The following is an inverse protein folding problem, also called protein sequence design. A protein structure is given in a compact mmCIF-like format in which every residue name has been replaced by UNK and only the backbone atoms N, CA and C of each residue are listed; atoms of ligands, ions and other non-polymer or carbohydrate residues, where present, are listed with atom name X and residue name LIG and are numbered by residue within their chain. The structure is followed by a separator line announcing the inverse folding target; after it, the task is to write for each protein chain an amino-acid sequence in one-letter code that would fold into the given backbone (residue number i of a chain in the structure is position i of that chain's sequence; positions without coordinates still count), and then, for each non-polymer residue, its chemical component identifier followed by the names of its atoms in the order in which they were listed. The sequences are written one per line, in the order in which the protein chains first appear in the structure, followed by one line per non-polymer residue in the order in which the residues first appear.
data_IF_532129926220
#
_entry.id   IF_532129926220
#
_cell.length_a   1.000
_cell.length_b   1.000
_cell.length_c   1.000
_cell.angle_alpha   90.00
_cell.angle_beta   90.00
_cell.angle_gamma   90.00
#
_symmetry.space_group_name_H-M   'P 1'
#
loop_
_entity.id
_entity.type
_entity.pdbx_description
1 polymer ?
#
# COMPACT_ATOMS: atom_id res chain seq x y z
N UNK A 1 -8.07 -40.44 14.28
CA UNK A 1 -9.56 -40.39 13.43
C UNK A 1 -9.32 -40.12 12.30
N UNK A 2 -9.89 -40.77 11.22
CA UNK A 2 -10.19 -40.80 9.79
C UNK A 2 -10.92 -39.31 9.29
N UNK A 3 -10.39 -38.36 8.33
CA UNK A 3 -10.68 -37.25 7.86
C UNK A 3 -12.23 -37.26 7.15
N UNK A 4 -13.05 -36.58 7.88
CA UNK A 4 -14.35 -36.74 7.74
C UNK A 4 -14.68 -36.83 5.88
N UNK A 5 -15.67 -37.66 5.25
CA UNK A 5 -16.06 -37.24 4.30
C UNK A 5 -16.47 -35.92 3.86
N UNK A 6 -16.18 -35.74 2.56
CA UNK A 6 -16.11 -34.61 1.80
C UNK A 6 -18.18 -34.29 1.89
N UNK A 7 -18.20 -33.08 2.09
CA UNK A 7 -19.58 -32.57 2.33
C UNK A 7 -20.09 -31.08 1.50
N UNK A 8 -21.17 -30.75 1.14
CA UNK A 8 -21.71 -29.55 0.35
C UNK A 8 -22.11 -28.57 1.81
N UNK A 9 -21.11 -27.48 2.03
CA UNK A 9 -21.46 -26.03 2.71
C UNK A 9 -22.11 -25.39 2.41
N UNK A 10 -22.08 -25.14 1.26
CA UNK A 10 -23.00 -23.90 0.72
C UNK A 10 -22.87 -23.82 -1.16
N UNK A 11 -24.04 -23.45 -1.96
CA UNK A 11 -23.73 -23.00 -2.79
C UNK A 11 -24.03 -20.96 -2.92
N UNK A 12 -22.65 -20.44 -3.72
CA UNK A 12 -22.26 -19.54 -3.82
C UNK A 12 -23.45 -18.61 -5.15
N UNK A 13 -24.11 -17.91 -5.06
CA UNK A 13 -24.92 -17.24 -5.91
C UNK A 13 -24.19 -16.36 -6.83
N UNK A 14 -23.47 -15.63 -5.96
CA UNK A 14 -22.39 -14.55 -6.71
C UNK A 14 -20.97 -14.79 -6.49
N UNK A 15 -20.58 -16.06 -6.55
CA UNK A 15 -18.95 -15.76 -6.21
C UNK A 15 -18.30 -14.53 -6.87
N UNK A 16 -17.23 -14.12 -5.88
CA UNK A 16 -16.58 -13.07 -6.81
C UNK A 16 -14.73 -13.86 -6.50
N UNK A 17 -14.49 -14.94 -5.26
CA UNK A 17 -13.28 -15.15 -4.88
C UNK A 17 -13.58 -16.29 -3.47
N UNK A 18 -12.54 -17.27 -3.54
CA UNK A 18 -12.38 -18.26 -2.30
C UNK A 18 -10.84 -18.00 -2.08
N UNK A 19 -10.71 -17.81 -0.69
CA UNK A 19 -9.17 -17.96 0.02
C UNK A 19 -8.86 -17.99 1.32
N UNK A 20 -8.19 -18.99 2.06
CA UNK A 20 -8.03 -19.54 3.19
C UNK A 20 -6.39 -19.00 4.19
N UNK A 21 -7.03 -18.35 5.55
CA UNK A 21 -5.86 -18.21 6.20
C UNK A 21 -6.42 -18.01 7.53
N UNK A 22 -5.96 -19.24 8.31
CA UNK A 22 -6.55 -19.44 9.46
C UNK A 22 -7.67 -20.33 9.57
N UNK A 23 -8.66 -19.06 8.59
CA UNK A 23 -10.17 -19.73 8.27
C UNK A 23 -10.10 -19.34 6.99
N UNK A 24 -11.32 -19.84 6.67
CA UNK A 24 -12.21 -20.10 5.50
C UNK A 24 -12.42 -18.49 4.74
N UNK A 25 -12.27 -17.64 4.06
CA UNK A 25 -12.45 -16.40 3.53
C UNK A 25 -12.88 -16.20 2.17
N UNK A 26 -14.37 -16.01 1.91
CA UNK A 26 -14.54 -15.74 0.25
C UNK A 26 -15.80 -14.63 0.16
N UNK A 27 -15.55 -14.13 -0.93
CA UNK A 27 -16.55 -13.29 -1.21
C UNK A 27 -17.68 -13.50 -2.05
N UNK A 28 -19.00 -13.57 -1.70
CA UNK A 28 -19.91 -13.65 -2.91
C UNK A 28 -21.24 -12.35 -2.71
N UNK A 29 -21.25 -11.89 -3.70
CA UNK A 29 -21.83 -10.34 -4.21
C UNK A 29 -20.69 -9.36 -3.32
N UNK A 30 -21.67 -8.57 -3.10
CA UNK A 30 -20.87 -7.01 -2.50
C UNK A 30 -20.22 -7.39 -0.73
N UNK A 31 -20.19 -8.35 -0.50
CA UNK A 31 -19.66 -8.95 0.91
C UNK A 31 -18.80 -9.88 0.69
N UNK A 32 -17.55 -9.30 1.99
CA UNK A 32 -16.49 -10.18 2.41
C UNK A 32 -17.01 -11.14 3.09
N UNK A 33 -16.66 -12.34 3.68
CA UNK A 33 -17.05 -13.38 4.78
C UNK A 33 -15.44 -13.86 5.06
N UNK A 34 -15.06 -13.79 6.52
CA UNK A 34 -13.93 -14.74 7.28
C UNK A 34 -15.08 -15.52 8.59
N UNK A 35 -14.64 -16.63 8.31
CA UNK A 35 -15.10 -17.63 9.13
C UNK A 35 -16.54 -17.70 9.66
N UNK A 36 -17.33 -17.73 8.70
CA UNK A 36 -18.59 -17.64 8.41
C UNK A 36 -19.49 -16.07 8.23
N UNK A 37 -18.78 -15.09 8.90
CA UNK A 37 -19.58 -14.24 9.21
C UNK A 37 -18.99 -12.69 8.05
N UNK A 38 -19.60 -11.99 7.84
CA UNK A 38 -19.56 -10.80 6.95
C UNK A 38 -18.86 -10.37 7.75
N UNK A 39 -17.43 -9.32 6.97
CA UNK A 39 -17.01 -8.32 7.78
C UNK A 39 -16.00 -7.27 6.92
N UNK A 40 -17.11 -7.01 6.07
CA UNK A 40 -17.07 -5.46 5.51
C UNK A 40 -17.39 -6.53 4.13
N UNK A 41 -17.60 -4.65 3.29
CA UNK A 41 -18.18 -4.56 2.03
C UNK A 41 -17.53 -4.27 0.69
N UNK A 42 -17.37 -5.50 -0.18
CA UNK A 42 -16.65 -4.69 -1.17
C UNK A 42 -17.51 -4.81 -2.66
N UNK A 43 -16.66 -4.32 -3.83
CA UNK A 43 -17.93 -4.62 -4.84
C UNK A 43 -17.85 -5.87 -5.44
N UNK A 44 -18.88 -6.08 -6.18
CA UNK A 44 -19.05 -7.30 -6.83
C UNK A 44 -17.97 -7.80 -8.35
N UNK A 45 -17.82 -8.92 -8.30
CA UNK A 45 -17.00 -9.72 -9.23
C UNK A 45 -15.48 -10.82 -8.45
N UNK A 46 -14.57 -10.83 -10.04
CA UNK A 46 -13.33 -11.54 -9.31
C UNK A 46 -12.75 -10.61 -8.02
N UNK A 47 -11.95 -11.39 -7.64
CA UNK A 47 -10.93 -11.14 -6.57
C UNK A 47 -9.74 -12.08 -6.39
N UNK A 48 -8.63 -11.20 -6.40
CA UNK A 48 -7.52 -11.36 -5.66
C UNK A 48 -7.42 -11.36 -4.41
N UNK A 49 -6.67 -12.79 -4.05
CA UNK A 49 -6.17 -12.46 -2.31
C UNK A 49 -4.67 -12.92 -2.00
N UNK A 50 -4.17 -11.89 -1.83
CA UNK A 50 -2.90 -12.57 -0.74
C UNK A 50 -2.75 -12.37 0.88
N UNK A 51 -1.71 -13.48 1.71
CA UNK A 51 -2.33 -12.89 3.17
C UNK A 51 -0.59 -12.29 3.53
N UNK A 52 -0.70 -11.55 4.58
CA UNK A 52 0.43 -11.35 5.16
C UNK A 52 0.83 -11.16 6.17
N UNK A 53 1.42 -11.60 7.02
CA UNK A 53 0.84 -11.79 8.87
C UNK A 53 -0.59 -12.27 9.40
N UNK A 54 -0.87 -11.63 10.24
CA UNK A 54 -2.65 -11.88 10.14
C UNK A 54 -3.03 -10.64 9.09
N UNK A 55 -3.15 -10.38 8.44
CA UNK A 55 -3.72 -9.77 7.21
C UNK A 55 -4.13 -10.19 5.93
N UNK A 56 -5.61 -9.97 6.00
CA UNK A 56 -5.94 -10.77 4.21
C UNK A 56 -6.38 -9.58 3.66
N UNK A 57 -5.62 -9.93 2.25
CA UNK A 57 -5.62 -8.45 1.11
C UNK A 57 -6.63 -8.76 0.03
N UNK A 58 -7.08 -7.87 -0.21
CA UNK A 58 -8.16 -8.45 -1.20
C UNK A 58 -8.26 -7.07 -2.41
N UNK A 59 -7.87 -7.62 -3.36
CA UNK A 59 -7.81 -6.71 -4.87
C UNK A 59 -8.78 -7.01 -5.98
N UNK A 60 -9.41 -6.22 -6.44
CA UNK A 60 -8.99 -4.84 -6.61
C UNK A 60 -9.64 -4.12 -6.02
N UNK A 61 -9.64 -4.12 -4.73
CA UNK A 61 -11.34 -3.31 -4.15
C UNK A 61 -10.32 -2.53 -3.01
N UNK A 62 -8.88 -2.86 -2.90
CA UNK A 62 -7.31 -2.63 -1.83
C UNK A 62 -7.90 -2.49 -0.93
N UNK A 63 -8.80 -3.57 -0.01
CA UNK A 63 -9.07 -3.57 1.31
C UNK A 63 -8.46 -5.00 2.26
N UNK A 64 -8.55 -4.33 3.25
CA UNK A 64 -7.61 -5.54 4.31
C UNK A 64 -9.02 -6.19 5.21
N UNK A 65 -8.58 -7.09 5.60
CA UNK A 65 -9.03 -7.86 7.02
C UNK A 65 -8.00 -7.96 8.00
N UNK A 66 -8.16 -7.71 9.06
CA UNK A 66 -7.05 -8.25 10.24
C UNK A 66 -7.54 -9.06 11.10
N UNK A 67 -7.23 -10.29 11.13
CA UNK A 67 -8.22 -11.34 11.93
C UNK A 67 -7.97 -11.37 13.36
N UNK A 68 -6.60 -10.67 13.59
CA UNK A 68 -5.89 -10.05 15.48
C UNK A 68 -7.01 -9.06 15.64
N UNK A 69 -7.06 -7.96 15.16
CA UNK A 69 -7.89 -7.14 15.69
C UNK A 69 -9.52 -7.04 15.15
N UNK A 70 -9.77 -8.13 14.22
CA UNK A 70 -11.32 -8.30 13.84
C UNK A 70 -12.02 -6.95 13.34
N UNK A 71 -10.71 -6.20 12.48
CA UNK A 71 -11.13 -5.04 11.42
C UNK A 71 -11.21 -5.47 10.27
N UNK A 72 -11.59 -4.51 9.45
CA UNK A 72 -11.75 -4.01 8.01
C UNK A 72 -11.27 -2.89 7.45
N UNK A 73 -10.97 -2.47 6.59
CA UNK A 73 -10.41 -1.49 6.26
C UNK A 73 -10.10 -0.99 4.47
N UNK A 74 -9.36 0.05 4.44
CA UNK A 74 -8.42 -0.17 3.12
C UNK A 74 -7.15 -0.23 3.35
N UNK A 75 -6.33 0.07 2.38
CA UNK A 75 -5.19 -0.54 2.32
C UNK A 75 -4.64 0.63 2.01
N UNK A 76 -5.24 1.82 1.33
CA UNK A 76 -5.47 3.55 0.88
C UNK A 76 -5.59 4.64 2.24
N UNK A 77 -5.30 5.54 2.03
CA UNK A 77 -5.21 6.37 3.23
C UNK A 77 -5.44 7.78 2.06
N UNK A 78 -6.28 8.51 2.86
CA UNK A 78 -6.68 10.04 2.55
C UNK A 78 -6.92 11.02 3.06
N UNK A 79 -6.30 12.08 3.15
CA UNK A 79 -6.44 13.54 4.16
C UNK A 79 -6.83 13.98 2.99
N UNK A 80 -7.77 15.44 3.26
CA UNK A 80 -8.02 16.52 2.92
C UNK A 80 -8.17 17.60 3.50
N UNK A 81 -8.06 19.12 3.31
CA UNK A 81 -8.34 19.70 4.11
C UNK A 81 -7.56 21.28 4.00
N UNK A 82 -7.83 22.70 4.55
CA UNK A 82 -7.93 23.74 3.76
C UNK A 82 -6.67 24.38 4.81
N UNK A 83 -5.72 25.35 5.10
CA UNK A 83 -5.29 26.07 5.99
C UNK A 83 -3.86 24.76 6.54
N UNK A 84 -3.65 24.16 5.66
CA UNK A 84 -2.29 23.34 6.02
C UNK A 84 -0.44 24.40 5.89
N UNK A 85 -0.49 24.36 7.05
CA UNK A 85 1.29 25.14 7.31
C UNK A 85 2.24 24.41 6.89
N UNK A 86 2.86 24.42 5.65
CA UNK A 86 4.31 24.21 6.21
C UNK A 86 5.66 25.07 6.37
N UNK A 87 6.56 24.55 6.76
CA UNK A 87 7.29 25.19 7.84
C UNK A 87 8.71 24.24 8.50
N UNK A 88 9.46 24.62 8.94
CA UNK A 88 10.59 24.17 10.04
C UNK A 88 10.15 23.19 10.93
N UNK A 89 10.65 22.27 11.33
CA UNK A 89 10.45 22.27 12.46
C UNK A 89 11.46 20.82 12.88
N UNK A 90 11.25 19.76 13.21
CA UNK A 90 12.36 18.67 14.25
C UNK A 90 12.31 17.40 13.78
N UNK A 91 13.12 17.17 13.20
CA UNK A 91 13.60 15.16 13.15
C UNK A 91 14.85 14.93 13.92
N UNK A 92 14.51 13.81 14.50
CA UNK A 92 15.20 12.87 15.46
C UNK A 92 15.76 13.90 16.82
N UNK A 93 14.99 14.53 17.35
CA UNK A 93 15.42 16.12 18.15
C UNK A 93 16.19 17.07 17.72
N UNK A 94 16.20 17.34 16.45
CA UNK A 94 17.39 17.94 15.96
C UNK A 94 16.17 19.12 14.97
N UNK A 95 16.47 20.30 15.20
CA UNK A 95 16.27 21.49 13.75
C UNK A 95 16.26 20.80 13.05
N UNK A 96 15.60 20.81 12.03
CA UNK A 96 15.16 20.57 10.55
C UNK A 96 14.63 21.62 9.47
N UNK A 97 15.04 22.49 8.46
CA UNK A 97 14.70 23.18 8.08
C UNK A 97 13.67 22.68 6.59
N UNK A 98 12.49 23.63 6.54
CA UNK A 98 11.42 23.01 5.48
C UNK A 98 11.01 21.69 5.03
N UNK A 99 10.37 20.84 6.62
CA UNK A 99 10.69 19.71 6.65
C UNK A 99 8.88 19.49 6.99
N UNK A 100 8.32 20.28 7.65
CA UNK A 100 7.15 20.05 8.27
C UNK A 100 6.01 20.69 7.80
N UNK A 101 5.04 19.18 7.54
CA UNK A 101 3.76 19.93 7.57
C UNK A 101 2.63 20.18 8.78
N UNK A 102 2.16 21.06 9.20
CA UNK A 102 1.50 21.06 10.71
C UNK A 102 -0.28 21.09 9.87
N UNK A 103 -1.00 20.57 10.29
CA UNK A 103 -2.67 21.06 10.20
C UNK A 103 -3.10 20.77 12.02
N UNK A 104 -3.14 22.03 12.66
CA UNK A 104 -3.89 22.16 14.30
C UNK A 104 -5.19 21.52 14.17
N UNK A 105 -5.40 20.67 15.04
CA UNK A 105 -6.42 19.89 15.35
C UNK A 105 -6.61 18.03 15.11
N UNK A 106 -5.86 18.19 13.75
CA UNK A 106 -5.56 16.89 12.96
C UNK A 106 -4.95 15.69 13.89
N UNK A 107 -5.50 14.66 14.31
CA UNK A 107 -4.64 13.51 14.71
C UNK A 107 -3.89 12.56 13.45
N UNK A 108 -2.77 12.97 12.78
CA UNK A 108 -2.09 12.10 11.70
C UNK A 108 -2.23 10.79 11.56
N UNK A 109 -2.43 9.92 12.98
CA UNK A 109 -2.49 8.54 13.55
C UNK A 109 -3.68 7.95 12.63
N UNK A 110 -4.43 8.86 12.43
CA UNK A 110 -6.03 7.86 12.27
C UNK A 110 -6.02 8.17 10.72
N UNK A 111 -4.92 8.34 10.18
CA UNK A 111 -4.79 8.54 8.45
C UNK A 111 -3.90 7.72 8.16
N UNK A 112 -2.25 8.23 8.72
CA UNK A 112 -1.16 7.92 8.16
C UNK A 112 -0.31 6.85 9.65
N UNK A 113 1.10 6.97 8.76
CA UNK A 113 1.87 5.82 10.27
C UNK A 113 3.57 6.14 9.12
N UNK A 114 4.34 6.37 10.38
CA UNK A 114 5.22 6.37 10.17
C UNK A 114 6.15 5.66 8.81
N UNK A 115 6.66 6.04 8.34
CA UNK A 115 7.55 5.25 6.93
C UNK A 115 6.46 5.20 5.66
N UNK A 116 5.12 5.75 6.20
CA UNK A 116 4.20 6.16 5.13
C UNK A 116 4.54 6.84 3.72
N UNK A 117 4.77 6.31 2.15
CA UNK A 117 4.98 7.10 1.51
C UNK A 117 3.68 7.78 0.83
N UNK A 118 3.72 9.37 1.03
CA UNK A 118 2.41 10.20 0.84
C UNK A 118 2.50 10.89 -0.34
N UNK A 119 1.61 11.01 -1.36
CA UNK A 119 1.47 11.98 -2.01
C UNK A 119 1.30 13.40 -1.46
N UNK A 120 1.58 14.73 -1.74
CA UNK A 120 0.81 15.63 -1.31
C UNK A 120 0.18 16.55 -2.89
N UNK A 121 -0.85 16.65 -2.41
CA UNK A 121 -1.40 17.59 -3.87
C UNK A 121 -2.43 18.59 -3.66
N UNK A 122 -2.84 19.74 -4.61
CA UNK A 122 -3.37 21.13 -4.03
C UNK A 122 -2.60 22.10 -3.78
N UNK A 123 -1.33 22.06 -3.49
CA UNK A 123 -0.84 23.42 -3.60
C UNK A 123 -0.49 24.49 -4.76
N UNK A 124 -0.97 25.21 -3.80
CA UNK A 124 -0.81 26.44 -5.21
C UNK A 124 0.28 27.94 -5.29
N UNK A 125 0.74 27.99 -3.94
CA UNK A 125 1.82 29.21 -3.62
C UNK A 125 2.99 28.59 -3.57
N UNK A 126 3.61 27.25 -3.51
CA UNK A 126 4.73 26.65 -3.65
C UNK A 126 4.11 25.14 -4.65
N UNK A 127 4.02 25.31 -6.17
CA UNK A 127 3.73 24.04 -6.58
C UNK A 127 4.60 23.03 -6.62
N UNK A 128 6.02 23.12 -6.59
CA UNK A 128 6.74 22.38 -6.23
C UNK A 128 6.39 21.44 -4.92
N UNK A 129 5.87 21.58 -4.05
CA UNK A 129 5.15 21.50 -2.75
C UNK A 129 4.32 19.78 -2.97
N UNK A 130 3.65 19.97 -4.30
CA UNK A 130 2.50 18.61 -4.75
C UNK A 130 3.82 17.40 -5.36
N UNK A 131 4.32 17.05 -4.34
CA UNK A 131 5.29 15.00 -4.93
C UNK A 131 4.61 14.57 -3.77
N UNK A 132 5.58 13.18 -3.81
CA UNK A 132 5.78 12.31 -2.98
C UNK A 132 6.83 12.14 -2.29
N UNK A 133 6.68 11.91 -1.10
CA UNK A 133 7.51 11.68 0.31
C UNK A 133 7.07 10.92 1.05
N UNK A 134 8.40 10.32 2.12
CA UNK A 134 7.88 9.13 3.10
C UNK A 134 7.87 9.87 4.54
N UNK A 135 7.16 9.90 5.00
CA UNK A 135 6.84 10.03 6.57
C UNK A 135 7.88 9.85 7.65
N UNK A 136 9.01 10.80 7.77
CA UNK A 136 9.63 10.19 8.97
C UNK A 136 9.34 10.41 10.20
N UNK A 137 8.31 10.94 10.26
CA UNK A 137 7.94 11.37 11.92
C UNK A 137 6.77 11.78 11.79
N UNK A 138 5.86 11.17 13.13
CA UNK A 138 4.33 12.18 13.49
C UNK A 138 4.57 12.31 14.76
N UNK A 139 4.37 13.79 14.52
CA UNK A 139 4.45 14.25 16.08
C UNK A 139 3.42 15.21 16.58
N UNK A 140 2.08 14.39 16.95
CA UNK A 140 1.06 15.12 17.29
C UNK A 140 0.16 15.97 15.79
N UNK A 141 0.11 16.94 15.37
CA UNK A 141 -0.73 17.53 14.74
C UNK A 141 0.48 17.95 13.28
N UNK A 142 1.30 17.34 13.18
CA UNK A 142 2.63 17.51 12.69
C UNK A 142 3.14 16.21 11.82
N UNK A 143 3.18 16.44 10.41
CA UNK A 143 4.06 15.23 9.46
C UNK A 143 5.46 15.34 9.55
N UNK A 144 6.25 15.28 9.69
CA UNK A 144 7.38 15.20 9.64
C UNK A 144 8.27 14.13 9.04
N UNK A 145 9.42 15.45 7.48
CA UNK A 145 10.08 14.60 6.51
C UNK A 145 11.39 14.57 6.52
N UNK A 146 12.46 14.41 5.70
CA UNK A 146 13.93 14.90 5.03
C UNK A 146 13.88 16.60 5.48
N UNK A 147 15.14 16.83 5.71
CA UNK A 147 14.99 18.75 5.65
C UNK A 147 15.18 18.92 3.89
N UNK A 148 14.90 20.08 3.74
CA UNK A 148 14.45 20.67 2.52
C UNK A 148 13.32 19.92 1.84
N UNK A 149 12.75 18.88 1.85
CA UNK A 149 11.40 18.73 1.86
C UNK A 149 10.55 19.53 0.74
N UNK A 150 10.21 20.48 1.53
CA UNK A 150 9.62 22.11 1.24
C UNK A 150 10.22 23.27 0.63
N UNK A 151 9.53 23.63 -0.54
CA UNK A 151 9.66 25.11 -0.56
C UNK A 151 8.77 25.86 0.71
N UNK A 152 9.43 26.83 1.16
CA UNK A 152 8.50 27.69 2.56
C UNK A 152 8.85 29.10 1.40
N UNK A 153 8.03 30.23 2.12
CA UNK A 153 8.10 31.88 2.01
C UNK A 153 9.40 32.48 2.28
N UNK A 154 9.40 33.56 1.99
CA UNK A 154 11.11 34.46 2.33
C UNK A 154 11.95 34.34 1.06
N UNK A 155 12.91 35.26 0.98
CA UNK A 155 13.73 35.24 0.24
C UNK A 155 14.64 34.00 0.09
N UNK A 156 14.88 33.66 1.55
CA UNK A 156 16.01 32.44 1.53
C UNK A 156 15.00 31.24 1.95
N UNK A 157 13.79 31.39 1.76
CA UNK A 157 12.84 30.07 1.71
C UNK A 157 13.13 29.30 3.33
N UNK A 158 13.14 30.18 4.24
CA UNK A 158 12.63 29.99 5.58
C UNK A 158 11.33 30.26 6.67
N UNK A 159 10.71 31.13 5.97
CA UNK A 159 9.64 31.33 5.99
C UNK A 159 8.25 30.68 6.25
N UNK A 160 7.65 30.22 7.30
CA UNK A 160 6.42 29.13 7.38
C UNK A 160 5.43 29.81 6.65
N UNK A 161 4.95 29.17 5.41
CA UNK A 161 3.59 29.82 4.98
C UNK A 161 2.21 28.98 5.41
N UNK A 162 1.16 29.18 4.80
CA UNK A 162 -0.32 28.69 4.83
C UNK A 162 -0.71 28.46 3.26
N UNK A 163 -1.22 27.26 2.83
CA UNK A 163 -1.57 27.10 2.04
C UNK A 163 -3.41 27.27 1.90
N UNK A 164 -3.99 28.16 1.52
CA UNK A 164 -4.75 28.75 1.76
C UNK A 164 -5.96 28.01 0.76
N UNK A 165 -5.86 27.34 -0.31
CA UNK A 165 -6.52 26.12 -0.99
C UNK A 165 -6.72 24.64 -0.18
N UNK A 166 -7.37 23.80 -0.93
CA UNK A 166 -7.61 22.42 -0.43
C UNK A 166 -6.28 21.39 -0.41
N UNK A 167 -5.60 21.31 0.54
CA UNK A 167 -4.45 20.13 0.37
C UNK A 167 -4.96 18.52 0.70
N UNK A 168 -4.47 17.82 -0.53
CA UNK A 168 -4.84 16.75 -0.59
C UNK A 168 -3.64 15.70 -0.44
N UNK A 169 -3.59 15.10 0.95
CA UNK A 169 -2.66 13.71 1.01
C UNK A 169 -3.00 12.49 1.12
N UNK A 170 -2.02 11.78 0.51
CA UNK A 170 -2.79 10.74 -0.39
C UNK A 170 -1.58 9.31 0.04
N UNK A 171 -2.00 8.10 0.45
CA UNK A 171 -1.52 6.63 0.24
C UNK A 171 -1.90 6.19 -0.33
N UNK A 172 -1.16 5.73 -1.70
CA UNK A 172 -1.85 4.77 -2.40
C UNK A 172 -1.26 4.02 -3.36
N UNK A 173 -1.46 2.49 -3.90
CA UNK A 173 -0.94 1.27 -4.29
C UNK A 173 -1.49 1.31 -5.26
N UNK A 174 -0.43 -0.15 -6.22
CA UNK A 174 -0.68 0.05 -7.55
C UNK A 174 -2.05 -1.20 -7.67
N UNK A 175 -2.59 -0.94 -8.59
CA UNK A 175 -3.99 -1.83 -9.04
C UNK A 175 -3.27 -3.00 -9.32
N UNK A 176 -3.83 -4.30 -9.22
CA UNK A 176 -3.25 -5.87 -9.32
C UNK A 176 -4.21 -6.68 -10.08
N UNK A 177 -3.99 -7.14 -10.94
CA UNK A 177 -4.38 -8.68 -10.86
C UNK A 177 -4.32 -10.12 -10.66
N UNK A 178 -3.53 -10.07 -10.03
CA UNK A 178 -2.74 -11.46 -9.51
C UNK A 178 -1.90 -10.70 -8.50
N UNK A 179 -2.29 -11.77 -7.26
CA UNK A 179 -1.42 -11.28 -5.99
C UNK A 179 -0.96 -12.70 -5.37
N UNK A 180 0.26 -12.62 -5.17
CA UNK A 180 0.47 -13.62 -3.40
C UNK A 180 1.43 -12.77 -2.53
N UNK A 181 1.69 -14.17 -1.74
CA UNK A 181 2.93 -13.24 -0.44
C UNK A 181 4.31 -14.24 -0.49
N UNK A 182 5.37 -13.67 -0.74
CA UNK A 182 6.71 -14.45 -0.80
C UNK A 182 7.56 -13.35 0.10
N UNK A 183 7.97 -14.09 0.90
CA UNK A 183 9.43 -13.50 1.81
C UNK A 183 9.10 -12.83 2.54
N UNK A 184 7.65 -12.15 3.21
CA UNK A 184 7.21 -11.47 4.12
C UNK A 184 7.07 -9.89 3.07
N UNK A 185 6.66 -9.91 1.53
CA UNK A 185 6.69 -9.37 0.56
C UNK A 185 4.85 -9.90 -0.07
N UNK A 186 4.05 -8.52 0.10
CA UNK A 186 2.96 -8.62 -0.94
C UNK A 186 3.76 -8.59 -2.51
N UNK A 187 3.61 -9.29 -3.43
CA UNK A 187 3.79 -9.61 -5.15
C UNK A 187 2.68 -9.43 -5.80
N UNK A 188 2.44 -9.10 -6.91
CA UNK A 188 1.93 -8.72 -7.98
C UNK A 188 2.01 -8.21 -9.23
N UNK A 189 1.01 -8.14 -9.91
CA UNK A 189 0.94 -7.29 -11.64
C UNK A 189 0.07 -6.69 -12.24
N UNK A 190 0.62 -5.90 -13.09
CA UNK A 190 -0.56 -5.44 -13.93
C UNK A 190 0.00 -5.19 -15.19
N UNK A 191 -0.38 -5.40 -16.23
CA UNK A 191 0.18 -5.18 -17.41
C UNK A 191 1.10 -5.92 -18.06
N UNK A 192 2.04 -4.91 -17.84
CA UNK A 192 3.76 -5.61 -17.98
C UNK A 192 4.81 -5.24 -16.47
N UNK A 193 4.06 -4.77 -15.33
CA UNK A 193 4.76 -4.23 -14.56
C UNK A 193 4.49 -5.43 -13.39
N UNK A 194 5.64 -5.59 -13.02
CA UNK A 194 5.74 -6.40 -11.61
C UNK A 194 5.83 -5.26 -9.97
N UNK A 195 5.13 -5.51 -9.01
CA UNK A 195 5.36 -4.95 -8.05
C UNK A 195 5.49 -5.73 -6.78
N UNK A 196 5.86 -5.28 -5.70
CA UNK A 196 5.92 -5.80 -4.56
C UNK A 196 6.30 -4.21 -3.71
N UNK A 197 5.24 -4.82 -2.33
CA UNK A 197 4.78 -4.34 -0.92
C UNK A 197 6.39 -4.16 -0.81
N UNK A 198 6.59 -3.67 0.11
CA UNK A 198 7.66 -2.88 1.67
C UNK A 198 7.41 -4.12 2.24
N UNK A 199 8.65 -4.18 2.79
CA UNK A 199 8.91 -5.93 3.48
C UNK A 199 8.08 -5.55 4.71
N UNK A 200 7.17 -6.80 5.28
CA UNK A 200 6.26 -7.12 5.95
C UNK A 200 5.02 -5.59 6.04
N UNK A 201 5.09 -5.05 5.45
CA UNK A 201 3.73 -3.63 5.10
C UNK A 201 3.40 -3.83 3.84
N UNK A 202 2.24 -3.92 3.46
CA UNK A 202 1.24 -4.42 2.52
C UNK A 202 0.85 -3.23 2.54
N UNK A 203 0.74 -2.68 3.13
CA UNK A 203 0.33 -1.09 2.68
C UNK A 203 1.06 -0.04 1.98
N UNK A 204 2.55 0.24 1.58
CA UNK A 204 3.38 0.76 1.56
C UNK A 204 4.16 0.17 -0.14
N UNK A 205 3.36 0.61 -0.87
CA UNK A 205 4.16 0.16 -1.96
C UNK A 205 4.69 1.44 -3.34
N UNK A 206 4.98 2.70 -2.68
CA UNK A 206 5.28 3.69 -3.26
C UNK A 206 7.06 4.21 -2.22
N UNK A 207 7.65 3.49 -1.40
CA UNK A 207 8.74 3.73 -0.70
C UNK A 207 9.98 3.04 -1.18
N UNK A 208 10.60 4.01 -1.95
CA UNK A 208 12.07 4.18 -2.59
C UNK A 208 13.11 4.57 -2.03
N UNK A 209 13.52 4.46 -0.88
CA UNK A 209 14.86 5.45 -0.11
C UNK A 209 16.21 4.54 0.04
N UNK A 210 16.25 3.76 -0.95
CA UNK A 210 17.59 2.78 -1.41
C UNK A 210 17.36 2.06 -0.39
N UNK A 211 16.41 1.25 0.22
CA UNK A 211 16.98 0.22 1.43
C UNK A 211 16.64 -1.38 1.00
N UNK A 212 17.05 -1.53 1.93
CA UNK A 212 16.80 -3.17 1.75
C UNK A 212 14.97 -3.88 1.85
N UNK A 213 14.66 -2.71 2.51
CA UNK A 213 13.46 -2.78 2.87
C UNK A 213 12.32 -2.75 2.04
N UNK A 214 12.51 -1.49 1.28
CA UNK A 214 11.99 -0.67 -0.36
C UNK A 214 10.99 -1.67 -0.57
N UNK A 215 9.62 -0.77 -1.07
CA UNK A 215 9.04 -1.14 -2.09
C UNK A 215 10.13 -1.92 -3.80
N UNK A 216 9.38 -2.81 -4.70
CA UNK A 216 9.89 -2.54 -5.86
C UNK A 216 8.81 -2.43 -7.06
N UNK A 217 9.13 -1.74 -7.97
CA UNK A 217 8.28 -1.92 -9.57
C UNK A 217 9.43 -2.19 -10.68
N UNK A 218 8.92 -2.65 -11.64
CA UNK A 218 9.86 -3.34 -13.30
C UNK A 218 8.70 -3.68 -13.86
N UNK A 219 9.14 -2.65 -15.16
CA UNK A 219 7.97 -3.32 -16.31
C UNK A 219 8.93 -4.68 -16.81
N UNK A 220 8.55 -5.37 -17.02
CA UNK A 220 9.20 -6.90 -17.97
C UNK A 220 9.63 -6.49 -19.28
N UNK A 221 9.08 -5.62 -20.21
CA UNK A 221 9.08 -5.23 -21.53
C UNK A 221 8.46 -6.31 -22.52
N UNK A 222 8.17 -7.03 -21.94
CA UNK A 222 7.66 -8.62 -22.70
C UNK A 222 6.47 -8.29 -23.11
N UNK A 223 6.10 -8.86 -24.60
CA UNK A 223 4.73 -8.27 -24.54
C UNK A 223 3.56 -8.97 -24.05
N UNK A 224 2.20 -8.70 -24.15
CA UNK A 224 1.37 -9.41 -23.64
C UNK A 224 0.94 -8.96 -21.79
N UNK A 225 -0.36 -9.14 -21.27
CA UNK A 225 -0.67 -9.17 -19.79
C UNK A 225 -0.33 -10.47 -19.04
N UNK A 226 0.43 -10.16 -17.50
CA UNK A 226 -0.14 -11.35 -16.70
C UNK A 226 -1.33 -12.03 -16.69
N UNK A 227 -1.21 -13.40 -16.36
CA UNK A 227 -2.37 -14.11 -16.23
C UNK A 227 -2.00 -15.14 -14.93
N UNK A 228 -0.94 -14.67 -14.11
CA UNK A 228 -1.08 -15.11 -12.83
C UNK A 228 -0.07 -14.91 -11.91
N UNK A 229 -0.05 -15.15 -10.75
CA UNK A 229 1.22 -14.41 -9.70
C UNK A 229 1.05 -15.85 -8.99
N UNK A 230 2.15 -16.17 -8.77
CA UNK A 230 2.60 -17.50 -6.83
C UNK A 230 4.02 -17.65 -6.65
N UNK A 231 3.61 -17.82 -5.19
CA UNK A 231 4.87 -18.23 -4.82
C UNK A 231 5.11 -19.62 -5.22
N UNK A 232 6.09 -19.80 -5.65
CA UNK A 232 6.92 -21.21 -5.72
C UNK A 232 8.07 -21.55 -5.29
N UNK A 233 8.57 -22.58 -4.68
CA UNK A 233 9.85 -22.53 -4.29
C UNK A 233 10.61 -22.02 -3.46
N UNK A 234 9.75 -20.95 -2.51
CA UNK A 234 10.37 -19.98 -2.13
C UNK A 234 10.33 -18.99 -3.11
N UNK A 235 9.90 -18.42 -3.87
CA UNK A 235 10.10 -17.16 -5.71
C UNK A 235 8.74 -16.81 -6.02
N UNK A 236 9.20 -15.70 -6.02
CA UNK A 236 7.77 -15.01 -6.81
C UNK A 236 8.18 -15.43 -7.93
N UNK A 237 6.91 -16.11 -8.61
CA UNK A 237 6.22 -16.32 -9.80
C UNK A 237 5.48 -15.86 -10.33
N UNK A 238 6.01 -15.45 -11.60
CA UNK A 238 4.73 -14.25 -12.65
C UNK A 238 4.26 -15.24 -14.10
N UNK A 239 3.11 -15.26 -14.77
CA UNK A 239 3.06 -15.94 -15.72
C UNK A 239 2.32 -14.88 -16.74
N UNK A 240 2.80 -15.40 -17.93
CA UNK A 240 1.85 -14.95 -19.43
C UNK A 240 1.65 -15.96 -19.90
N UNK A 241 1.00 -15.68 -21.03
CA UNK A 241 0.57 -16.76 -21.91
C UNK A 241 2.13 -17.16 -22.41
N UNK A 242 3.13 -16.89 -23.37
CA UNK A 242 4.20 -17.44 -23.28
C UNK A 242 5.29 -17.15 -22.82
N UNK A 243 5.18 -16.95 -21.64
CA UNK A 243 6.48 -16.41 -20.69
C UNK A 243 6.29 -17.23 -19.28
N UNK A 244 7.32 -16.95 -18.47
CA UNK A 244 7.59 -17.94 -17.23
C UNK A 244 8.58 -16.68 -16.26
N UNK A 245 7.96 -15.73 -15.98
CA UNK A 245 9.03 -15.23 -14.56
C UNK A 245 9.17 -15.46 -13.45
N UNK A 246 10.62 -15.52 -13.38
CA UNK A 246 11.12 -16.05 -12.07
C UNK A 246 11.67 -14.34 -11.50
N UNK A 247 11.46 -14.09 -10.52
CA UNK A 247 12.22 -13.12 -9.46
C UNK A 247 13.17 -14.04 -8.18
N UNK A 248 14.21 -13.57 -8.50
CA UNK A 248 15.73 -13.79 -7.69
C UNK A 248 15.81 -12.54 -7.07
N UNK A 249 16.18 -12.46 -5.76
CA UNK A 249 17.45 -11.67 -4.75
C UNK A 249 16.33 -11.78 -3.76
N UNK A 250 17.37 -10.90 -2.58
CA UNK A 250 16.46 -10.40 -1.05
C UNK A 250 16.48 -9.00 -0.97
N UNK A 251 16.73 -8.25 -1.74
CA UNK A 251 16.46 -6.93 -1.84
C UNK A 251 15.93 -6.00 -3.34
N UNK A 252 15.32 -5.10 -3.23
CA UNK A 252 14.97 -4.32 -4.22
C UNK A 252 16.13 -3.44 -4.95
N UNK A 253 17.33 -3.49 -4.91
CA UNK A 253 18.53 -3.30 -5.72
C UNK A 253 18.96 -4.73 -5.87
N UNK A 254 18.72 -5.67 -5.96
CA UNK A 254 19.85 -6.61 -6.39
C UNK A 254 18.04 -7.78 -6.98
N UNK A 255 16.63 -7.21 -7.41
CA UNK A 255 16.02 -7.81 -7.71
C UNK A 255 16.28 -8.23 -9.00
N UNK A 256 16.17 -9.56 -10.07
CA UNK A 256 16.60 -9.83 -10.76
C UNK A 256 15.57 -11.02 -11.35
N UNK A 257 14.94 -10.62 -12.20
CA UNK A 257 13.93 -11.32 -13.24
C UNK A 257 14.20 -12.11 -14.65
N UNK A 258 13.97 -13.37 -14.38
CA UNK A 258 14.30 -14.02 -15.58
C UNK A 258 13.05 -14.95 -16.29
N UNK A 259 13.39 -14.33 -17.10
CA UNK A 259 12.09 -15.04 -17.83
C UNK A 259 12.32 -16.23 -19.40
#
# INVERSE_FOLDING_TARGET
ASRPPRWKRKTLTQPGGLFARGALCWVEGERFYYDGEEKGTVTPGEKSFAALGAYVLVWPDKVYYNAQEDAFGSLEAKWVGTGVSFQNGTLYEQEAAANTIQMEGVNWNDYFRKGDAVTISGCTTHPENNKSLIIRDIQGDKLAFYEYSFGLDGEKGDEAYTEEGEVVITRTLPDLDFVCENENRVWGCKGNTIYASKLGDPFNWNVFDGLATDAYAVDTGSAGNFTGCVSYLGYPIFFKEDHIYKVYGSMPSNFQIMG
#
